data_IF_043944548711
#
_entry.id   IF_043944548711
#
_cell.length_a   1.000
_cell.length_b   1.000
_cell.length_c   1.000
_cell.angle_alpha   90.00
_cell.angle_beta   90.00
_cell.angle_gamma   90.00
#
_symmetry.space_group_name_H-M   'P 1'
#
loop_
_entity.id
_entity.type
_entity.pdbx_description
1 polymer ?
#
# COMPACT_ATOMS: atom_id res chain seq x y z
N UNK A 1 -29.19 16.72 6.75
CA UNK A 1 -29.23 15.55 5.76
C UNK A 1 -28.88 14.01 6.87
N UNK A 2 -29.24 12.83 6.40
CA UNK A 2 -29.13 12.46 7.00
C UNK A 2 -27.44 11.30 6.33
N UNK A 3 -26.49 11.32 7.21
CA UNK A 3 -25.27 10.73 6.94
C UNK A 3 -25.62 9.34 6.42
N UNK A 4 -25.48 9.27 5.00
CA UNK A 4 -25.66 8.03 4.02
C UNK A 4 -24.07 6.94 4.45
N UNK A 5 -24.57 6.24 4.99
CA UNK A 5 -23.93 4.85 4.91
C UNK A 5 -23.16 4.34 3.99
N UNK A 6 -21.70 4.86 3.52
CA UNK A 6 -20.49 3.99 2.66
C UNK A 6 -20.64 2.66 2.69
N UNK A 7 -21.10 2.21 1.21
CA UNK A 7 -21.10 0.89 1.34
C UNK A 7 -19.73 -0.27 1.29
N UNK A 8 -18.68 0.89 0.62
CA UNK A 8 -17.41 0.60 0.49
C UNK A 8 -16.30 0.10 1.76
N UNK A 9 -16.80 0.89 2.74
CA UNK A 9 -16.50 0.59 4.18
C UNK A 9 -16.92 -0.64 4.62
N UNK A 10 -17.65 -1.53 4.04
CA UNK A 10 -18.63 -2.65 4.85
C UNK A 10 -17.85 -3.91 3.96
N UNK A 11 -16.86 -5.08 5.22
CA UNK A 11 -17.11 -6.34 4.27
C UNK A 11 -18.72 -7.39 4.15
N UNK A 12 -18.20 -8.34 3.69
CA UNK A 12 -19.34 -9.21 3.16
C UNK A 12 -20.42 -9.42 3.76
N UNK A 13 -19.85 -9.41 4.99
CA UNK A 13 -20.71 -9.55 6.78
C UNK A 13 -21.23 -8.59 7.29
N UNK A 14 -20.59 -7.24 7.35
CA UNK A 14 -21.37 -6.08 7.52
C UNK A 14 -22.14 -5.40 6.76
N UNK A 15 -22.23 -5.57 5.26
CA UNK A 15 -22.77 -5.56 4.16
C UNK A 15 -24.16 -6.18 4.33
N UNK A 16 -24.44 -7.68 4.85
CA UNK A 16 -25.30 -8.83 5.47
C UNK A 16 -25.88 -8.29 6.10
N UNK A 17 -25.48 -7.59 7.22
CA UNK A 17 -25.79 -7.14 8.83
C UNK A 17 -26.75 -5.82 8.25
N UNK A 18 -26.09 -4.74 7.53
CA UNK A 18 -26.66 -3.50 6.69
C UNK A 18 -28.09 -3.79 6.10
N UNK A 19 -27.83 -4.83 4.99
CA UNK A 19 -29.23 -5.72 4.34
C UNK A 19 -30.17 -6.01 5.19
N UNK A 20 -29.83 -6.79 6.19
CA UNK A 20 -31.17 -7.43 7.01
C UNK A 20 -31.67 -6.12 8.52
N UNK A 21 -30.50 -5.13 8.30
CA UNK A 21 -31.10 -4.27 9.53
C UNK A 21 -32.25 -3.30 8.55
N UNK A 22 -32.18 -3.44 6.94
CA UNK A 22 -33.55 -2.65 6.03
C UNK A 22 -34.13 -3.56 6.09
N UNK A 23 -34.68 -4.54 6.78
CA UNK A 23 -35.78 -5.27 6.61
C UNK A 23 -35.71 -6.21 5.07
N UNK A 24 -34.27 -6.38 4.57
CA UNK A 24 -34.20 -7.29 3.24
C UNK A 24 -33.60 -8.50 3.95
N UNK A 25 -33.62 -9.47 3.22
CA UNK A 25 -33.18 -10.88 3.30
C UNK A 25 -31.43 -11.17 3.21
N UNK A 26 -30.86 -11.66 4.23
CA UNK A 26 -29.17 -12.08 3.95
C UNK A 26 -28.85 -12.26 3.16
N UNK A 27 -29.38 -12.94 2.09
CA UNK A 27 -28.90 -13.40 0.96
C UNK A 27 -28.66 -11.78 -0.72
N UNK A 28 -29.78 -11.05 0.05
CA UNK A 28 -29.25 -9.68 -0.37
C UNK A 28 -27.94 -9.26 -0.49
N UNK A 29 -27.34 -9.12 0.64
CA UNK A 29 -25.95 -8.89 0.90
C UNK A 29 -25.11 -9.33 0.29
N UNK A 30 -25.16 -10.38 -0.32
CA UNK A 30 -24.25 -11.26 -1.27
C UNK A 30 -24.22 -10.54 -2.98
N UNK A 31 -25.73 -10.33 -3.13
CA UNK A 31 -25.88 -9.79 -4.30
C UNK A 31 -25.18 -8.41 -4.79
N UNK A 32 -25.32 -7.32 -3.34
CA UNK A 32 -24.93 -6.03 -3.38
C UNK A 32 -23.61 -6.21 -2.95
N UNK A 33 -22.79 -7.28 -2.20
CA UNK A 33 -21.35 -7.06 -2.98
C UNK A 33 -20.97 -7.46 -3.99
N UNK A 34 -21.25 -8.50 -4.64
CA UNK A 34 -21.17 -8.48 -6.80
C UNK A 34 -21.06 -7.18 -7.20
N UNK A 35 -22.03 -6.61 -6.86
CA UNK A 35 -22.28 -5.36 -7.89
C UNK A 35 -21.64 -4.23 -6.86
N UNK A 36 -20.80 -3.77 -6.26
CA UNK A 36 -20.33 -2.66 -5.63
C UNK A 36 -19.21 -2.61 -6.12
N UNK A 37 -18.18 -3.48 -6.85
CA UNK A 37 -16.91 -4.17 -7.25
C UNK A 37 -17.32 -4.18 -9.03
N UNK A 38 -18.40 -4.24 -9.72
CA UNK A 38 -18.58 -4.38 -10.98
C UNK A 38 -17.92 -3.43 -11.51
N UNK A 39 -17.55 -3.43 -12.82
CA UNK A 39 -16.67 -2.41 -13.31
C UNK A 39 -17.84 -1.39 -14.08
N UNK A 40 -17.56 0.14 -14.00
CA UNK A 40 -18.62 1.10 -14.40
C UNK A 40 -19.77 1.05 -13.36
N UNK A 41 -20.31 0.05 -11.99
CA UNK A 41 -21.02 0.92 -11.69
C UNK A 41 -20.50 2.04 -10.72
N UNK A 42 -21.48 2.91 -11.46
CA UNK A 42 -21.81 4.10 -10.31
C UNK A 42 -22.88 4.76 -9.10
N UNK A 43 -24.44 4.04 -9.47
CA UNK A 43 -24.85 3.92 -8.69
C UNK A 43 -25.96 2.81 -8.95
N UNK A 44 -26.95 2.61 -7.26
CA UNK A 44 -27.60 1.69 -7.33
C UNK A 44 -28.70 1.27 -8.35
N UNK A 45 -29.43 2.30 -8.93
CA UNK A 45 -30.05 2.06 -10.60
C UNK A 45 -29.47 1.17 -11.40
N UNK A 46 -28.08 0.92 -11.46
CA UNK A 46 -27.89 0.27 -12.41
C UNK A 46 -27.55 -1.08 -12.16
N UNK A 47 -28.04 -1.27 -10.36
CA UNK A 47 -28.03 -2.85 -10.11
C UNK A 47 -28.85 -3.83 -10.32
N UNK A 48 -29.31 -4.35 -11.36
CA UNK A 48 -30.45 -4.59 -12.10
C UNK A 48 -31.25 -5.93 -12.10
N UNK A 49 -30.70 -6.70 -11.22
CA UNK A 49 -31.13 -7.69 -10.49
C UNK A 49 -31.49 -7.71 -8.83
N UNK A 50 -31.28 -6.59 -8.51
CA UNK A 50 -31.64 -5.79 -7.23
C UNK A 50 -33.55 -5.32 -7.67
N UNK A 51 -34.33 -5.67 -7.00
CA UNK A 51 -35.76 -5.48 -6.81
C UNK A 51 -35.45 -3.32 -7.16
N UNK A 52 -36.26 -3.26 -7.71
CA UNK A 52 -36.95 -1.62 -7.76
C UNK A 52 -36.53 -0.72 -6.37
N UNK A 53 -37.38 -1.40 -5.94
CA UNK A 53 -38.28 -0.86 -4.32
C UNK A 53 -36.40 -1.04 -3.43
N UNK A 54 -36.20 -1.90 -3.28
CA UNK A 54 -34.54 -1.97 -2.62
C UNK A 54 -33.57 -1.03 -3.44
N UNK A 55 -33.58 -0.82 -4.58
CA UNK A 55 -32.23 0.15 -5.44
C UNK A 55 -32.98 1.16 -4.74
N UNK A 56 -34.28 1.83 -4.35
CA UNK A 56 -34.71 2.86 -3.70
C UNK A 56 -34.40 3.47 -2.48
N UNK A 57 -34.75 2.25 -1.37
CA UNK A 57 -34.37 2.36 -0.38
C UNK A 57 -32.68 2.39 0.05
N UNK A 58 -31.94 1.64 -1.10
CA UNK A 58 -30.27 1.66 -0.34
C UNK A 58 -29.91 3.16 -1.23
N UNK A 59 -30.38 4.19 -2.29
CA UNK A 59 -30.11 5.24 -2.51
C UNK A 59 -30.64 6.00 -1.76
N UNK A 60 -31.31 6.10 -0.40
CA UNK A 60 -31.99 7.06 0.64
C UNK A 60 -30.87 6.61 1.79
N UNK A 61 -30.67 5.36 2.08
CA UNK A 61 -29.48 5.15 3.08
C UNK A 61 -28.35 5.12 3.29
N UNK A 62 -27.86 4.93 1.84
CA UNK A 62 -26.17 4.56 1.56
C UNK A 62 -26.14 5.40 0.22
N UNK A 63 -24.27 5.01 0.50
CA UNK A 63 -23.92 5.42 -0.72
C UNK A 63 -23.13 4.54 -1.16
N UNK A 64 -22.34 5.06 -2.38
CA UNK A 64 -21.03 4.33 -3.33
C UNK A 64 -20.15 5.15 -3.47
N UNK A 65 -19.07 5.56 -2.43
CA UNK A 65 -17.75 6.33 -2.53
C UNK A 65 -17.06 5.75 -3.74
N UNK A 66 -16.38 6.89 -4.51
CA UNK A 66 -15.68 6.97 -5.38
C UNK A 66 -14.46 7.73 -5.64
N UNK A 67 -13.69 7.71 -6.56
CA UNK A 67 -12.42 8.79 -6.82
C UNK A 67 -13.03 9.82 -7.97
N UNK A 68 -12.86 10.42 -8.18
CA UNK A 68 -13.51 11.21 -9.20
C UNK A 68 -12.15 11.81 -9.94
N UNK A 69 -11.92 12.35 -10.78
CA UNK A 69 -11.10 13.73 -11.69
C UNK A 69 -9.51 12.89 -10.98
N UNK A 70 -8.70 11.46 -11.14
CA UNK A 70 -7.52 11.80 -10.70
C UNK A 70 -6.35 13.02 -10.89
N UNK A 71 -5.71 13.05 -10.37
CA UNK A 71 -4.65 13.94 -11.21
C UNK A 71 -4.06 13.05 -11.61
N UNK A 72 -3.53 12.88 -12.82
CA UNK A 72 -2.41 11.62 -13.81
C UNK A 72 -0.88 12.08 -13.60
N UNK A 73 0.19 11.47 -13.23
CA UNK A 73 1.06 11.85 -13.88
C UNK A 73 2.15 10.69 -14.42
N UNK A 74 2.20 10.54 -15.69
CA UNK A 74 3.47 9.69 -16.62
C UNK A 74 4.41 9.60 -16.49
N UNK A 75 5.28 8.54 -16.30
CA UNK A 75 6.95 8.25 -16.87
C UNK A 75 7.00 7.61 -17.69
N UNK A 76 8.15 8.00 -18.12
CA UNK A 76 8.70 7.55 -19.41
C UNK A 76 9.13 6.00 -19.06
N UNK A 77 8.69 5.65 -18.04
CA UNK A 77 8.89 3.87 -17.93
C UNK A 77 7.70 3.09 -17.84
N UNK A 78 6.78 3.99 -18.09
CA UNK A 78 4.97 3.18 -18.30
C UNK A 78 4.48 3.12 -17.02
N UNK A 79 4.91 3.83 -15.43
CA UNK A 79 4.46 4.15 -14.28
C UNK A 79 3.72 5.05 -14.25
N UNK A 80 2.44 4.60 -13.65
CA UNK A 80 1.54 6.43 -13.33
C UNK A 80 1.32 6.64 -12.13
N UNK A 81 1.68 7.92 -11.64
CA UNK A 81 1.13 8.15 -10.46
C UNK A 81 -0.09 8.73 -10.61
N UNK A 82 -1.03 8.22 -9.46
CA UNK A 82 -2.17 9.39 -9.68
C UNK A 82 -2.32 9.95 -8.03
N UNK A 83 -2.90 10.71 -8.12
CA UNK A 83 -3.36 11.96 -6.88
C UNK A 83 -5.02 11.83 -7.36
N UNK A 84 -5.31 11.26 -5.90
CA UNK A 84 -6.83 11.00 -5.22
C UNK A 84 -6.90 12.34 -4.42
N UNK A 85 -8.10 13.22 -4.81
CA UNK A 85 -8.78 14.02 -4.17
C UNK A 85 -10.09 13.12 -3.00
N UNK A 86 -9.65 13.68 -1.80
CA UNK A 86 -10.37 12.99 -0.15
C UNK A 86 -12.18 13.83 -0.14
N UNK A 87 -13.14 13.24 0.41
CA UNK A 87 -13.85 13.89 0.39
C UNK A 87 -13.80 15.00 1.64
N UNK A 88 -12.48 15.21 2.70
CA UNK A 88 -12.21 16.32 3.39
C UNK A 88 -10.78 17.62 2.58
N UNK A 89 -11.29 17.42 0.94
CA UNK A 89 -10.06 18.22 0.44
C UNK A 89 -9.10 17.95 0.69
N UNK A 90 -8.23 16.55 1.13
CA UNK A 90 -6.78 16.18 1.21
C UNK A 90 -6.39 15.58 0.17
N UNK A 91 -5.32 15.04 -0.24
CA UNK A 91 -4.93 14.56 -1.03
C UNK A 91 -4.31 13.15 -0.97
N UNK A 92 -4.51 11.69 -1.51
CA UNK A 92 -3.36 10.91 -1.35
C UNK A 92 -2.69 10.52 -2.56
N UNK A 93 -1.64 9.36 -2.96
CA UNK A 93 -1.08 9.74 -4.18
C UNK A 93 -0.77 7.86 -4.04
N UNK A 94 -0.76 7.51 -5.35
CA UNK A 94 -0.96 5.48 -6.03
C UNK A 94 -0.46 5.55 -6.92
N UNK A 95 0.68 4.54 -7.18
CA UNK A 95 1.25 4.55 -8.26
C UNK A 95 1.21 2.89 -8.79
N UNK A 96 0.54 2.95 -10.15
CA UNK A 96 0.42 2.06 -10.99
C UNK A 96 1.73 1.70 -11.44
N UNK A 97 2.49 0.18 -11.56
CA UNK A 97 3.57 -0.57 -11.67
C UNK A 97 3.23 -0.89 -12.69
N UNK A 98 3.20 -1.29 -14.44
CA UNK A 98 2.74 -2.32 -14.75
C UNK A 98 3.67 -2.87 -15.66
N UNK A 99 3.31 -4.32 -15.84
CA UNK A 99 4.82 -5.23 -16.67
C UNK A 99 3.88 -5.86 -17.13
N UNK A 100 4.67 -6.88 -18.56
CA UNK A 100 3.72 -7.37 -19.16
C UNK A 100 2.81 -8.28 -19.05
N UNK A 101 3.12 -9.18 -17.21
CA UNK A 101 2.24 -9.95 -17.15
C UNK A 101 1.53 -9.49 -15.57
N UNK A 102 1.54 -8.39 -15.22
CA UNK A 102 0.87 -8.03 -14.07
C UNK A 102 0.84 -6.45 -14.20
N UNK A 103 0.15 -6.19 -13.03
CA UNK A 103 0.04 -4.71 -12.87
C UNK A 103 -0.02 -4.66 -11.38
N UNK A 104 1.10 -3.80 -10.70
CA UNK A 104 1.42 -3.99 -8.96
C UNK A 104 1.13 -2.36 -9.22
N UNK A 105 0.05 -2.30 -7.61
CA UNK A 105 -0.68 -0.69 -7.43
C UNK A 105 -0.03 -0.59 -5.59
N UNK A 106 0.92 0.41 -5.63
CA UNK A 106 1.32 0.91 -4.52
C UNK A 106 0.27 1.48 -3.92
N UNK A 107 -0.45 1.01 -2.94
CA UNK A 107 -1.44 2.00 -2.48
C UNK A 107 -1.05 2.90 -1.31
N UNK A 108 -1.89 3.89 -0.61
CA UNK A 108 -1.34 4.84 0.34
C UNK A 108 -2.62 3.96 1.41
N UNK A 109 -1.85 3.97 2.73
CA UNK A 109 -3.06 3.28 3.61
C UNK A 109 -3.39 4.64 4.96
N UNK A 110 -2.47 6.06 4.99
CA UNK A 110 -3.07 7.44 5.86
C UNK A 110 -2.57 8.43 4.52
N UNK A 111 -3.15 9.21 5.61
CA UNK A 111 -2.66 11.02 5.00
C UNK A 111 -1.18 11.39 6.02
N UNK A 112 -0.32 11.27 5.08
CA UNK A 112 0.97 11.81 5.55
C UNK A 112 1.15 10.61 6.61
N UNK A 113 1.97 10.56 7.63
CA UNK A 113 3.10 9.76 8.11
C UNK A 113 3.36 10.02 9.44
N UNK A 114 3.17 9.24 10.65
CA UNK A 114 3.95 9.17 11.89
C UNK A 114 5.65 8.83 12.37
N UNK A 115 5.84 8.11 11.23
CA UNK A 115 7.07 7.31 11.69
C UNK A 115 8.33 8.11 11.38
N UNK A 116 8.20 9.04 10.84
CA UNK A 116 9.34 10.26 10.86
C UNK A 116 10.57 10.00 10.17
N UNK A 117 10.75 9.20 9.34
CA UNK A 117 11.74 8.06 8.54
C UNK A 117 12.88 8.96 7.82
N UNK A 118 13.86 9.34 8.10
CA UNK A 118 14.48 10.52 7.80
C UNK A 118 14.97 10.24 6.04
N UNK A 119 14.47 9.12 5.47
CA UNK A 119 15.19 9.40 3.99
C UNK A 119 13.25 9.28 3.00
N UNK A 120 12.14 9.33 3.98
CA UNK A 120 11.24 9.28 3.21
C UNK A 120 10.37 11.10 3.00
N UNK A 121 9.99 10.91 2.24
CA UNK A 121 9.01 12.60 1.68
C UNK A 121 7.97 12.39 2.30
N UNK A 122 7.10 11.47 2.59
CA UNK A 122 6.08 11.21 3.51
C UNK A 122 5.54 11.67 4.46
N UNK A 123 7.04 11.34 5.22
CA UNK A 123 7.73 12.06 6.55
C UNK A 123 7.52 13.00 6.81
N UNK A 124 8.01 14.34 6.04
CA UNK A 124 7.64 15.19 6.58
C UNK A 124 6.43 15.79 6.24
N UNK A 125 5.42 15.37 5.84
CA UNK A 125 3.94 16.10 5.51
C UNK A 125 3.42 15.98 6.79
N UNK A 126 4.13 15.19 8.10
CA UNK A 126 3.35 14.85 9.64
C UNK A 126 2.26 13.85 8.85
N UNK A 127 1.79 13.56 9.90
CA UNK A 127 0.88 12.44 10.44
C UNK A 127 -0.62 13.43 10.10
N UNK A 128 -2.00 12.89 9.53
CA UNK A 128 -2.96 13.74 9.17
C UNK A 128 -4.57 13.00 10.11
N UNK A 129 -4.55 11.88 9.24
CA UNK A 129 -5.61 10.96 9.83
C UNK A 129 -4.77 9.22 8.96
N UNK A 130 -5.80 8.01 9.56
CA UNK A 130 -6.04 6.76 8.76
C UNK A 130 -6.88 7.03 7.51
N UNK A 131 -6.81 6.30 6.36
CA UNK A 131 -7.66 6.20 5.11
C UNK A 131 -8.96 5.22 5.69
N UNK A 132 -9.87 5.63 5.31
CA UNK A 132 -11.46 4.81 5.71
C UNK A 132 -10.91 2.94 4.53
N UNK A 133 -11.56 1.72 4.94
CA UNK A 133 -11.29 0.99 4.14
C UNK A 133 -12.17 1.03 2.45
N UNK A 134 -12.73 1.97 2.57
CA UNK A 134 -13.26 2.43 1.39
C UNK A 134 -12.43 3.65 0.41
N UNK A 135 -11.68 4.43 1.28
CA UNK A 135 -9.95 5.18 0.84
C UNK A 135 -9.22 4.33 -0.03
N UNK A 136 -8.80 3.33 1.05
CA UNK A 136 -8.29 2.69 0.56
C UNK A 136 -8.52 1.16 -0.50
N UNK A 137 -9.50 0.73 -0.33
CA UNK A 137 -10.29 -0.10 -1.53
C UNK A 137 -10.68 0.85 -3.51
N UNK A 138 -11.04 2.12 -2.96
CA UNK A 138 -11.33 2.67 -3.97
C UNK A 138 -10.15 3.46 -4.86
N UNK A 139 -8.68 3.10 -4.27
CA UNK A 139 -7.58 3.18 -5.18
C UNK A 139 -7.02 1.95 -6.13
N UNK A 140 -7.24 0.62 -5.74
CA UNK A 140 -7.61 -0.61 -6.61
C UNK A 140 -9.02 -0.15 -7.87
N UNK A 141 -9.75 0.28 -7.19
CA UNK A 141 -11.29 0.22 -8.36
C UNK A 141 -11.20 0.92 -9.34
N UNK A 142 -10.44 2.94 -8.77
CA UNK A 142 -10.14 3.66 -9.78
C UNK A 142 -9.51 3.37 -11.02
N UNK A 143 -7.86 2.64 -10.25
CA UNK A 143 -7.03 1.76 -11.43
C UNK A 143 -7.35 1.16 -12.46
N UNK A 144 -8.27 0.08 -11.67
CA UNK A 144 -9.03 -0.73 -12.27
C UNK A 144 -9.87 -0.16 -13.44
N UNK A 145 -10.50 0.59 -12.97
CA UNK A 145 -11.67 1.69 -14.52
C UNK A 145 -10.42 2.40 -15.20
N UNK A 146 -9.47 2.94 -14.64
CA UNK A 146 -8.50 3.48 -15.43
C UNK A 146 -7.55 2.50 -16.67
N UNK A 147 -7.44 1.33 -16.00
CA UNK A 147 -6.63 -0.02 -17.10
C UNK A 147 -7.55 -0.27 -17.94
N UNK A 148 -9.16 -0.37 -17.76
CA UNK A 148 -9.83 -0.57 -19.07
C UNK A 148 -10.50 0.69 -19.85
N UNK A 149 -10.33 1.68 -19.37
CA UNK A 149 -10.28 2.81 -20.58
C UNK A 149 -9.32 3.11 -21.37
N UNK A 150 -8.10 2.28 -20.92
CA UNK A 150 -7.03 2.21 -21.94
C UNK A 150 -7.06 1.69 -23.18
N UNK A 151 -7.14 1.72 -24.40
CA UNK A 151 -6.89 1.53 -26.02
C UNK A 151 -5.78 -0.08 -25.20
N UNK A 152 -5.80 -1.04 -25.87
CA UNK A 152 -5.53 -2.53 -25.95
C UNK A 152 -3.93 -2.37 -26.13
N UNK A 153 -3.65 -1.72 -27.35
CA UNK A 153 -2.23 -1.41 -27.60
C UNK A 153 -1.71 -0.19 -26.80
N UNK A 154 -2.29 0.27 -26.08
CA UNK A 154 -1.44 1.67 -25.41
C UNK A 154 -1.22 0.68 -24.12
N UNK A 155 -1.70 -0.68 -23.80
CA UNK A 155 -1.66 -1.34 -22.18
C UNK A 155 -0.22 -2.15 -22.55
N UNK A 156 0.25 -1.89 -21.10
CA UNK A 156 1.26 -2.76 -21.08
C UNK A 156 1.71 -4.06 -20.81
N UNK A 157 0.14 -4.53 -19.42
CA UNK A 157 -0.18 -5.26 -18.77
C UNK A 157 -2.11 -5.63 -19.07
N UNK A 158 -1.74 -6.57 -17.95
CA UNK A 158 -3.46 -7.04 -17.88
C UNK A 158 -4.35 -5.60 -17.64
N UNK A 159 -5.89 -5.86 -18.26
CA UNK A 159 -6.83 -4.75 -18.25
C UNK A 159 -6.93 -4.24 -16.79
N UNK A 160 -6.33 -4.99 -15.60
CA UNK A 160 -6.73 -4.98 -13.68
C UNK A 160 -5.63 -4.67 -13.13
N UNK A 161 -5.82 -4.10 -11.72
CA UNK A 161 -4.36 -4.55 -11.09
C UNK A 161 -4.99 -6.12 -10.29
N UNK A 162 -3.43 -6.57 -10.40
CA UNK A 162 -3.26 -7.85 -10.31
C UNK A 162 -2.71 -8.10 -9.02
N UNK A 163 -1.94 -7.21 -8.20
CA UNK A 163 -0.88 -7.28 -7.13
C UNK A 163 -1.16 -5.79 -6.49
N UNK A 164 -1.18 -6.36 -5.02
CA UNK A 164 -1.18 -4.38 -4.43
C UNK A 164 -0.27 -4.60 -3.18
N UNK A 165 0.35 -3.43 -3.19
CA UNK A 165 1.41 -3.28 -2.24
C UNK A 165 1.31 -2.01 -1.47
N UNK A 166 1.20 -2.49 0.11
CA UNK A 166 0.78 -1.25 0.71
C UNK A 166 2.09 -0.59 1.25
N UNK A 167 2.88 0.52 0.32
CA UNK A 167 4.08 0.89 0.03
C UNK A 167 4.19 2.19 -0.19
N UNK A 168 2.61 2.88 -0.45
CA UNK A 168 2.21 3.85 -0.73
C UNK A 168 2.65 5.06 0.75
N UNK A 169 1.78 6.20 0.92
CA UNK A 169 1.92 6.95 1.84
C UNK A 169 1.18 6.41 3.33
N UNK A 170 1.80 6.24 4.30
CA UNK A 170 1.43 5.56 5.74
C UNK A 170 2.34 4.64 6.15
N UNK A 171 2.01 4.28 7.43
CA UNK A 171 2.09 2.95 8.13
C UNK A 171 1.20 2.67 8.58
N UNK A 172 1.04 1.52 7.63
CA UNK A 172 0.03 0.16 7.81
C UNK A 172 -0.63 0.09 8.85
N UNK A 173 0.07 -0.73 9.74
CA UNK A 173 -0.14 -1.29 11.25
C UNK A 173 -0.53 -0.27 11.70
N UNK A 174 -0.09 1.17 11.72
CA UNK A 174 -0.93 2.05 12.50
C UNK A 174 -2.13 2.64 12.46
N UNK A 175 -2.77 2.04 10.84
CA UNK A 175 -4.22 1.99 10.45
C UNK A 175 -4.96 0.27 10.66
N UNK A 176 -4.30 -0.57 11.56
CA UNK A 176 -4.66 -2.00 11.46
C UNK A 176 -5.75 -1.98 11.05
N UNK A 177 -6.87 -1.56 11.67
CA UNK A 177 -8.40 -2.11 11.52
C UNK A 177 -8.89 -2.34 10.66
N UNK A 178 -8.54 -0.64 9.54
CA UNK A 178 -9.24 -0.16 8.63
C UNK A 178 -8.41 -1.13 7.67
N UNK A 179 -7.11 -1.14 7.57
CA UNK A 179 -5.89 -1.91 6.85
C UNK A 179 -6.87 -3.79 7.25
N UNK A 180 -7.17 -4.30 8.28
CA UNK A 180 -7.78 -5.15 7.68
C UNK A 180 -9.20 -5.65 7.12
N UNK A 181 -10.25 -4.87 7.68
CA UNK A 181 -10.98 -4.57 6.76
C UNK A 181 -10.96 -4.72 5.06
N UNK A 182 -9.60 -3.97 4.82
CA UNK A 182 -9.86 -3.32 3.37
C UNK A 182 -8.99 -4.86 2.85
N UNK A 183 -8.05 -5.62 3.41
CA UNK A 183 -7.43 -6.83 2.90
C UNK A 183 -8.95 -7.54 2.88
N UNK A 184 -10.08 -7.93 3.77
CA UNK A 184 -11.17 -8.68 3.44
C UNK A 184 -11.94 -8.34 2.33
N UNK A 185 -11.99 -7.02 1.85
CA UNK A 185 -12.84 -6.70 1.02
C UNK A 185 -11.63 -6.86 -0.62
N UNK A 186 -10.50 -6.63 -0.38
CA UNK A 186 -10.13 -7.17 -1.55
C UNK A 186 -9.95 -8.26 -2.16
N UNK A 187 -10.16 -9.26 -0.86
CA UNK A 187 -9.98 -10.80 -1.08
C UNK A 187 -11.59 -11.05 -1.46
N UNK A 188 -12.26 -10.57 -0.94
CA UNK A 188 -13.39 -10.71 -1.30
C UNK A 188 -14.35 -11.74 -2.57
N UNK A 189 -14.22 -13.01 -2.66
CA UNK A 189 -14.43 -13.38 -4.03
C UNK A 189 -15.64 -13.00 -5.08
N UNK A 190 -16.68 -12.50 -4.26
CA UNK A 190 -17.84 -11.60 -4.89
C UNK A 190 -17.53 -10.48 -5.21
N UNK A 191 -16.26 -10.11 -4.98
CA UNK A 191 -15.64 -8.49 -5.08
C UNK A 191 -14.90 -8.37 -6.45
N UNK A 192 -13.85 -8.16 -5.20
CA UNK A 192 -12.34 -7.65 -6.01
C UNK A 192 -11.77 -9.00 -6.18
N UNK A 193 -11.60 -10.04 -5.97
CA UNK A 193 -11.12 -11.55 -5.82
C UNK A 193 -9.21 -11.11 -6.23
N UNK A 194 -9.03 -10.68 -5.25
CA UNK A 194 -7.91 -10.33 -5.52
C UNK A 194 -6.70 -11.37 -4.10
N UNK A 195 -6.26 -12.57 -4.81
CA UNK A 195 -5.66 -13.69 -4.11
C UNK A 195 -4.31 -12.63 -2.92
N UNK A 196 -4.14 -13.58 -1.72
CA UNK A 196 -3.67 -13.00 -0.47
C UNK A 196 -1.85 -13.05 -1.36
N UNK A 197 -2.05 -14.26 -1.57
CA UNK A 197 -0.41 -14.26 -2.52
C UNK A 197 -0.47 -12.83 -3.23
N UNK A 198 -0.84 -11.55 -3.97
CA UNK A 198 -0.67 -11.22 -4.57
C UNK A 198 -1.03 -9.65 -3.72
N UNK A 199 -0.99 -9.91 -2.59
CA UNK A 199 -0.92 -8.89 -1.44
C UNK A 199 -0.06 -8.88 -0.55
N UNK A 200 0.72 -7.28 -0.47
CA UNK A 200 2.04 -7.62 0.55
C UNK A 200 1.50 -6.30 1.15
N UNK A 201 1.87 -6.62 2.79
CA UNK A 201 1.42 -5.20 3.48
C UNK A 201 3.15 -5.15 4.10
N UNK A 202 3.33 -3.91 3.87
CA UNK A 202 4.88 -3.07 4.35
C UNK A 202 4.98 -2.31 5.52
N UNK A 203 5.63 -2.48 6.88
CA UNK A 203 5.55 -2.28 7.88
C UNK A 203 7.45 -1.70 8.30
N UNK A 204 6.89 -0.56 9.05
CA UNK A 204 8.81 -0.22 9.67
C UNK A 204 8.81 -1.11 10.59
N UNK A 205 7.45 -1.61 11.29
CA UNK A 205 7.90 -2.79 12.29
C UNK A 205 7.62 -2.20 13.69
N UNK A 206 6.28 -2.21 14.01
CA UNK A 206 4.98 -2.10 15.07
C UNK A 206 4.88 -3.57 15.54
N UNK A 207 5.48 -4.16 15.91
CA UNK A 207 5.98 -5.10 16.62
C UNK A 207 4.55 -6.19 17.21
N UNK A 208 4.32 -5.20 18.21
CA UNK A 208 2.68 -5.45 18.91
C UNK A 208 1.53 -5.90 17.67
N UNK A 209 1.61 -5.35 16.60
CA UNK A 209 0.41 -5.17 15.66
C UNK A 209 0.74 -6.21 14.31
N UNK A 210 2.22 -6.47 14.27
CA UNK A 210 3.14 -7.45 13.45
C UNK A 210 1.75 -9.22 13.74
N UNK A 211 1.92 -9.10 14.93
CA UNK A 211 1.00 -10.62 15.39
C UNK A 211 -0.28 -10.76 14.92
N UNK A 212 -0.59 -9.12 15.41
CA UNK A 212 -2.42 -9.20 15.06
C UNK A 212 -2.49 -9.45 13.70
N UNK A 213 -1.92 -8.62 12.86
CA UNK A 213 -1.92 -8.78 11.25
C UNK A 213 -1.59 -10.49 10.63
N UNK A 214 -0.78 -11.18 10.91
CA UNK A 214 -0.66 -12.40 10.70
C UNK A 214 -1.94 -13.25 11.37
N UNK A 215 -2.44 -13.27 12.33
CA UNK A 215 -3.62 -14.44 13.04
C UNK A 215 -5.06 -13.53 11.82
N UNK A 216 -4.83 -12.04 11.22
CA UNK A 216 -6.28 -11.74 10.86
C UNK A 216 -6.06 -11.91 9.34
N UNK A 217 -5.08 -11.98 8.45
CA UNK A 217 -4.83 -12.21 7.53
C UNK A 217 -3.88 -12.62 7.26
N UNK A 218 -4.00 -13.43 5.74
CA UNK A 218 -2.46 -14.33 4.73
C UNK A 218 -2.40 -13.58 3.77
N UNK A 219 -2.17 -11.99 4.13
CA UNK A 219 -1.05 -11.33 3.11
C UNK A 219 0.04 -11.38 3.40
N UNK A 220 0.75 -10.75 2.56
CA UNK A 220 2.42 -11.16 2.92
C UNK A 220 2.82 -10.29 3.51
N UNK A 221 4.34 -10.16 4.21
CA UNK A 221 4.52 -9.53 4.95
C UNK A 221 6.17 -8.61 4.23
N UNK A 222 6.33 -7.43 4.39
CA UNK A 222 7.80 -7.01 3.79
C UNK A 222 7.92 -6.09 5.52
N UNK A 223 9.43 -5.97 5.41
CA UNK A 223 9.75 -5.36 6.96
C UNK A 223 10.80 -4.40 6.20
N UNK A 224 10.30 -3.01 6.80
CA UNK A 224 11.45 -2.33 6.51
C UNK A 224 12.49 -2.25 7.28
N UNK A 225 13.46 -2.72 7.25
CA UNK A 225 14.88 -3.61 8.21
C UNK A 225 16.01 -1.62 8.32
N UNK A 226 16.23 -1.61 6.88
CA UNK A 226 17.01 -0.71 6.55
C UNK A 226 18.40 -0.22 6.79
N UNK A 227 18.87 -1.27 8.43
CA UNK A 227 19.88 -1.18 8.85
C UNK A 227 20.34 -2.46 10.06
N UNK A 228 21.26 -2.62 10.15
CA UNK A 228 21.84 -3.67 10.87
C UNK A 228 22.24 -3.83 12.63
N UNK A 229 22.23 -2.44 12.85
CA UNK A 229 22.11 -1.87 14.56
C UNK A 229 21.28 -0.64 15.04
N UNK A 230 21.20 -1.13 16.02
CA UNK A 230 20.19 0.59 16.75
C UNK A 230 20.70 1.69 16.29
N UNK A 231 21.59 1.92 16.45
CA UNK A 231 22.43 3.44 16.24
C UNK A 231 21.98 3.66 15.25
N UNK A 232 21.99 3.21 14.11
CA UNK A 232 22.21 3.43 12.54
C UNK A 232 20.46 3.53 12.42
N UNK A 233 19.82 2.03 12.53
CA UNK A 233 18.46 2.14 12.36
C UNK A 233 17.48 3.55 13.41
N UNK A 234 17.93 3.89 14.40
CA UNK A 234 17.23 5.07 15.20
C UNK A 234 17.30 6.12 14.47
N UNK A 235 18.51 6.32 14.16
CA UNK A 235 18.43 7.64 13.26
C UNK A 235 17.84 7.54 11.43
N UNK A 236 17.41 6.30 10.77
CA UNK A 236 16.90 6.13 9.74
C UNK A 236 15.36 6.31 9.92
N UNK A 237 15.22 5.60 11.00
CA UNK A 237 13.99 4.90 11.44
C UNK A 237 13.39 5.59 12.73
N UNK A 238 13.09 6.47 13.60
CA UNK A 238 12.48 6.49 15.02
C UNK A 238 11.98 5.38 16.00
N UNK A 239 10.95 4.65 15.35
CA UNK A 239 9.91 3.95 16.03
C UNK A 239 11.38 2.77 16.08
N UNK A 240 12.47 2.25 15.77
CA UNK A 240 13.50 1.68 16.22
C UNK A 240 14.02 1.79 18.14
N UNK A 241 13.73 2.86 18.12
CA UNK A 241 13.54 3.52 19.92
C UNK A 241 12.53 2.49 20.80
N UNK A 242 11.36 2.82 20.01
CA UNK A 242 10.41 1.88 20.67
C UNK A 242 10.87 0.62 20.76
N UNK A 243 10.97 0.00 19.35
CA UNK A 243 10.98 -1.53 18.89
C UNK A 243 12.48 -2.07 18.27
N UNK A 244 13.19 -1.91 19.24
CA UNK A 244 15.14 -2.63 18.89
C UNK A 244 14.90 -3.53 17.74
N UNK A 245 15.82 -3.61 17.46
CA UNK A 245 16.27 -4.67 16.01
C UNK A 245 15.97 -5.70 17.07
N UNK A 246 16.26 -6.58 17.56
CA UNK A 246 16.24 -7.91 18.33
C UNK A 246 14.57 -7.83 18.58
N UNK A 247 14.03 -7.01 19.32
CA UNK A 247 12.60 -7.08 19.22
C UNK A 247 11.72 -7.63 17.79
N UNK A 248 12.34 -6.54 16.94
CA UNK A 248 11.30 -6.58 15.64
C UNK A 248 11.98 -8.38 15.10
N UNK A 249 13.13 -9.03 15.44
CA UNK A 249 13.43 -9.46 14.59
C UNK A 249 12.93 -11.12 15.28
N UNK A 250 12.97 -10.60 16.61
CA UNK A 250 11.97 -12.12 17.32
C UNK A 250 10.64 -11.66 16.73
N UNK A 251 10.19 -10.69 16.63
CA UNK A 251 8.54 -11.02 16.18
C UNK A 251 8.28 -11.00 14.59
N UNK A 252 9.42 -11.27 13.89
CA UNK A 252 9.62 -11.61 12.66
C UNK A 252 9.80 -13.54 12.37
N UNK A 253 10.48 -13.62 13.79
CA UNK A 253 10.85 -15.32 14.09
C UNK A 253 9.39 -16.06 14.58
N UNK A 254 8.91 -15.31 15.38
CA UNK A 254 7.40 -15.74 15.61
C UNK A 254 6.03 -15.27 14.56
N UNK A 255 6.38 -14.46 13.67
CA UNK A 255 5.32 -14.48 12.80
C UNK A 255 4.26 -15.25 12.27
N UNK A 256 3.39 -15.60 12.60
CA UNK A 256 2.08 -16.82 12.04
C UNK A 256 2.17 -16.35 10.92
N UNK A 257 2.74 -17.44 9.95
CA UNK A 257 2.74 -17.33 8.35
C UNK A 257 2.52 -19.06 8.10
N UNK A 258 1.99 -19.07 6.87
CA UNK A 258 2.02 -20.63 5.78
C UNK A 258 3.40 -21.33 6.31
N UNK A 259 3.69 -22.60 6.26
CA UNK A 259 5.37 -23.13 5.89
C UNK A 259 6.20 -22.82 5.06
N UNK A 260 5.25 -22.45 3.52
CA UNK A 260 5.90 -22.27 2.60
C UNK A 260 5.93 -20.31 1.72
N UNK A 261 5.63 -19.56 2.82
CA UNK A 261 5.46 -18.21 2.75
C UNK A 261 6.83 -18.09 3.54
N UNK A 262 7.69 -16.27 2.79
CA UNK A 262 8.82 -15.55 3.37
C UNK A 262 8.34 -14.56 3.80
N UNK A 263 8.92 -13.71 5.06
CA UNK A 263 9.09 -12.29 5.24
C UNK A 263 10.02 -12.15 4.24
N UNK A 264 9.44 -10.78 3.37
CA UNK A 264 10.63 -10.04 2.17
C UNK A 264 10.99 -8.95 3.60
N UNK A 265 12.38 -8.88 3.48
CA UNK A 265 13.23 -7.47 4.36
C UNK A 265 13.46 -6.75 3.22
N UNK A 266 13.10 -5.24 3.25
CA UNK A 266 13.59 -4.26 2.43
C UNK A 266 14.68 -3.46 3.22
N UNK A 267 15.58 -3.22 2.27
CA UNK A 267 16.71 -2.57 2.17
C UNK A 267 17.48 -1.47 1.72
N UNK A 268 17.02 -0.46 2.12
CA UNK A 268 17.41 0.41 1.11
C UNK A 268 18.79 0.90 1.52
N UNK A 269 19.53 1.04 0.20
CA UNK A 269 21.09 1.24 0.24
C UNK A 269 21.44 3.09 0.44
N UNK A 270 22.26 3.18 1.80
CA UNK A 270 22.78 4.77 1.57
C UNK A 270 24.28 4.89 1.76
N UNK A 271 24.46 5.38 1.00
CA UNK A 271 26.32 5.57 0.29
C UNK A 271 26.41 6.28 1.84
N UNK A 272 27.76 5.47 2.45
CA UNK A 272 27.99 5.82 3.27
C UNK A 272 27.90 5.37 4.67
N UNK A 273 26.83 4.74 4.92
CA UNK A 273 26.06 4.64 5.82
C UNK A 273 25.77 3.71 6.16
N UNK A 274 24.74 2.49 5.75
CA UNK A 274 24.55 1.27 5.78
C UNK A 274 25.11 0.19 4.84
N UNK A 275 25.87 0.39 3.52
CA UNK A 275 25.84 -0.45 2.13
C UNK A 275 27.46 -0.92 2.09
N UNK A 276 27.91 -0.82 2.90
CA UNK A 276 29.19 -1.80 3.76
C UNK A 276 29.38 -3.39 3.22
N UNK A 277 30.23 -3.99 2.75
CA UNK A 277 30.51 -5.07 3.04
C UNK A 277 30.07 -5.70 4.37
N UNK A 278 30.96 -5.49 5.48
CA UNK A 278 30.45 -5.72 6.71
C UNK A 278 29.21 -5.39 7.33
N UNK A 279 28.42 -4.68 6.63
CA UNK A 279 26.92 -4.85 6.75
C UNK A 279 26.35 -5.67 6.27
N UNK A 280 26.68 -6.18 4.55
CA UNK A 280 25.84 -6.99 3.98
C UNK A 280 26.39 -8.79 5.13
N UNK A 281 27.67 -8.88 5.26
CA UNK A 281 27.74 -9.95 6.46
C UNK A 281 26.75 -10.20 8.01
N UNK A 282 26.84 -8.70 8.26
CA UNK A 282 26.37 -8.89 9.72
C UNK A 282 24.86 -9.18 9.50
N UNK A 283 24.29 -8.71 8.18
CA UNK A 283 22.80 -8.48 8.04
C UNK A 283 22.53 -9.90 7.44
N UNK A 284 23.36 -11.16 7.00
CA UNK A 284 23.28 -12.63 6.37
C UNK A 284 23.02 -12.96 7.98
N UNK A 285 24.22 -12.50 8.74
CA UNK A 285 24.09 -13.20 10.52
C UNK A 285 22.78 -13.08 11.43
N UNK A 286 22.40 -11.78 11.17
CA UNK A 286 21.28 -11.35 11.84
C UNK A 286 20.15 -12.54 11.34
N UNK A 287 19.54 -12.44 10.10
CA UNK A 287 18.62 -13.22 9.38
C UNK A 287 18.83 -14.89 9.77
N UNK A 288 19.81 -15.06 9.89
CA UNK A 288 20.08 -17.06 9.35
C UNK A 288 18.85 -17.74 9.81
N UNK A 289 17.82 -17.32 10.90
CA UNK A 289 17.11 -18.14 11.69
C UNK A 289 15.78 -17.65 11.11
N UNK A 290 15.63 -16.65 9.83
CA UNK A 290 14.29 -16.69 9.71
C UNK A 290 13.99 -16.86 8.20
N UNK A 291 12.39 -17.74 7.72
CA UNK A 291 12.61 -17.86 6.17
C UNK A 291 11.77 -16.32 5.48
N UNK A 292 13.35 -15.91 4.95
CA UNK A 292 12.95 -14.59 4.27
C UNK A 292 13.37 -14.68 2.40
N UNK A 293 12.76 -12.89 2.05
CA UNK A 293 13.84 -13.12 1.04
C UNK A 293 14.49 -11.32 1.56
N UNK A 294 15.34 -11.26 0.83
CA UNK A 294 15.78 -9.39 0.80
C UNK A 294 15.77 -8.62 -0.90
N UNK A 295 15.23 -7.90 -0.27
CA UNK A 295 14.74 -6.38 -1.53
C UNK A 295 15.67 -5.42 -0.92
N UNK A 296 17.26 -5.16 -2.26
CA UNK A 296 18.11 -4.08 -2.13
C UNK A 296 17.17 -3.05 -2.84
N UNK A 297 17.03 -1.73 -1.94
CA UNK A 297 16.29 -0.58 -2.85
C UNK A 297 17.87 0.45 -2.84
N UNK A 298 18.39 0.74 -4.09
CA UNK A 298 19.08 1.70 -4.54
C UNK A 298 17.83 3.06 -4.10
N UNK A 299 18.58 3.91 -3.39
CA UNK A 299 17.64 5.20 -3.11
C UNK A 299 17.50 6.07 -3.88
N UNK A 300 16.68 6.74 -4.00
CA UNK A 300 15.70 7.91 -4.85
C UNK A 300 16.30 8.81 -3.92
N UNK A 301 17.10 9.48 -4.52
CA UNK A 301 17.65 11.41 -3.73
C UNK A 301 16.33 11.69 -4.47
N UNK A 302 16.40 12.88 -3.43
CA UNK A 302 14.96 13.92 -2.74
C UNK A 302 15.30 15.21 -1.84
N UNK A 303 14.73 16.16 -3.30
CA UNK A 303 15.43 17.11 -2.68
C UNK A 303 14.53 17.60 -1.31
N UNK A 304 15.87 18.35 -0.49
CA UNK A 304 15.88 18.59 1.05
C UNK A 304 16.11 17.21 1.96
N UNK A 305 16.22 15.80 1.43
CA UNK A 305 16.75 14.46 2.45
C UNK A 305 18.31 14.69 1.54
N UNK A 306 19.54 14.54 2.55
CA UNK A 306 20.77 14.98 2.63
C UNK A 306 21.29 13.02 2.56
N UNK A 307 20.92 12.21 2.05
CA UNK A 307 21.52 11.02 1.73
C UNK A 307 21.75 10.51 -0.05
N UNK A 308 22.69 10.11 0.14
CA UNK A 308 23.29 9.69 -1.32
C UNK A 308 22.46 8.15 -1.91
N UNK A 309 22.66 8.05 -3.05
CA UNK A 309 22.71 6.89 -3.70
C UNK A 309 23.71 5.67 -3.45
N UNK A 310 23.87 5.04 -3.23
CA UNK A 310 25.52 3.52 -3.12
C UNK A 310 25.38 3.24 -4.37
N UNK A 311 26.44 3.54 -5.39
CA UNK A 311 27.22 3.10 -6.75
C UNK A 311 26.81 1.64 -6.56
N UNK A 312 26.33 1.11 -8.45
CA UNK A 312 25.31 0.20 -8.56
C UNK A 312 26.73 -0.77 -7.91
N UNK A 313 27.84 -0.93 -8.47
CA UNK A 313 29.18 -1.73 -8.28
C UNK A 313 28.97 -1.86 -6.60
N UNK A 314 28.61 -1.40 -6.00
CA UNK A 314 28.72 -1.57 -4.29
C UNK A 314 27.47 -2.30 -4.25
N UNK A 315 26.59 -1.96 -4.61
CA UNK A 315 24.90 -2.55 -4.10
C UNK A 315 24.89 -3.66 -4.84
N UNK A 316 25.88 -4.48 -5.78
CA UNK A 316 26.29 -5.55 -6.24
C UNK A 316 27.10 -6.30 -5.53
N UNK A 317 27.98 -5.81 -5.14
CA UNK A 317 29.04 -6.52 -4.50
C UNK A 317 28.32 -6.87 -2.83
N UNK A 318 27.23 -6.04 -2.12
CA UNK A 318 26.63 -5.70 -1.33
C UNK A 318 25.72 -7.57 -1.26
N UNK A 319 24.75 -7.26 -2.47
CA UNK A 319 23.98 -8.35 -3.13
C UNK A 319 25.10 -9.75 -3.50
N UNK A 320 26.03 -9.92 -3.78
CA UNK A 320 26.62 -10.78 -3.78
C UNK A 320 27.31 -11.83 -2.61
N UNK A 321 27.31 -10.92 -1.48
CA UNK A 321 27.74 -11.01 -0.30
C UNK A 321 26.51 -11.84 0.65
N UNK A 322 25.23 -11.72 0.33
CA UNK A 322 24.11 -12.03 0.80
C UNK A 322 23.63 -13.39 0.14
N UNK A 323 23.72 -13.10 -1.25
CA UNK A 323 23.50 -14.48 -2.11
C UNK A 323 24.61 -16.03 -1.55
N UNK A 324 25.52 -15.33 -1.60
CA UNK A 324 26.64 -16.33 -0.94
C UNK A 324 26.59 -17.25 0.21
N UNK A 325 25.65 -16.42 0.82
CA UNK A 325 25.17 -16.56 2.38
C UNK A 325 24.04 -17.55 2.16
N UNK A 326 23.34 -17.47 0.72
CA UNK A 326 21.96 -18.68 0.67
C UNK A 326 20.82 -18.36 1.03
N UNK A 327 20.59 -16.90 0.72
CA UNK A 327 19.58 -15.35 0.72
C UNK A 327 19.44 -15.25 -0.70
N UNK A 328 17.55 -15.27 -1.15
CA UNK A 328 17.01 -15.12 -2.41
C UNK A 328 17.16 -13.19 -2.33
N UNK A 329 18.24 -12.73 -3.05
CA UNK A 329 18.43 -11.46 -2.90
C UNK A 329 17.87 -10.98 -4.00
N UNK A 330 17.16 -9.59 -4.19
CA UNK A 330 16.74 -8.83 -5.29
C UNK A 330 17.24 -7.28 -5.61
N UNK A 331 17.55 -6.91 -6.69
CA UNK A 331 17.96 -5.08 -6.38
C UNK A 331 16.59 -4.61 -7.16
N UNK A 332 16.00 -3.90 -6.42
CA UNK A 332 14.69 -3.62 -6.95
C UNK A 332 14.88 -2.16 -7.77
N UNK A 333 15.42 -1.84 -8.78
CA UNK A 333 14.99 -0.83 -9.47
C UNK A 333 14.03 -0.21 -9.69
N UNK A 334 14.70 1.47 -8.85
CA UNK A 334 13.36 1.80 -9.03
C UNK A 334 12.81 2.28 -10.07
N UNK A 335 11.15 2.75 -10.08
CA UNK A 335 10.24 2.65 -11.33
C UNK A 335 9.54 4.21 -10.94
N UNK A 336 9.27 5.12 -12.08
CA UNK A 336 8.88 6.26 -12.03
C UNK A 336 9.20 7.41 -10.95
N UNK A 337 10.91 7.87 -11.44
CA UNK A 337 11.74 8.70 -10.59
C UNK A 337 11.52 10.08 -11.01
N UNK A 338 11.21 10.02 -12.83
CA UNK A 338 10.93 11.34 -13.10
C UNK A 338 9.59 11.81 -12.33
N UNK A 339 8.86 11.35 -12.11
CA UNK A 339 7.42 11.87 -11.32
C UNK A 339 7.27 11.49 -9.95
N UNK A 340 8.44 11.75 -9.90
CA UNK A 340 8.80 11.24 -7.71
C UNK A 340 7.51 10.34 -7.62
N UNK A 341 7.55 9.13 -8.00
CA UNK A 341 6.71 7.79 -8.17
C UNK A 341 7.63 6.59 -7.58
N UNK A 342 8.77 7.14 -7.24
CA UNK A 342 9.80 5.64 -6.58
C UNK A 342 9.71 5.71 -4.69
N UNK A 343 9.63 4.86 -4.48
CA UNK A 343 9.37 4.45 -2.97
C UNK A 343 10.14 5.45 -2.07
N UNK A 344 9.75 6.44 -1.27
CA UNK A 344 9.95 7.04 -0.34
C UNK A 344 9.46 8.35 -0.90
N UNK A 345 9.25 8.65 -2.19
CA UNK A 345 8.87 10.18 -2.88
C UNK A 345 7.34 10.37 -2.89
N UNK A 346 6.55 9.96 -1.86
CA UNK A 346 5.14 10.22 -2.76
C UNK A 346 5.09 11.16 -1.60
N UNK A 347 4.79 12.50 -2.08
CA UNK A 347 4.18 13.50 -1.17
C UNK A 347 3.79 14.64 -1.51
N UNK A 348 2.37 14.63 -1.97
CA UNK A 348 2.04 16.02 -2.69
C UNK A 348 1.95 17.11 -2.17
N UNK A 349 3.15 18.32 -2.59
CA UNK A 349 2.82 19.73 -2.32
C UNK A 349 1.47 20.19 -2.43
N UNK A 350 1.34 20.84 -1.26
CA UNK A 350 0.17 21.36 -1.71
C UNK A 350 0.43 23.22 -2.25
N UNK A 351 -0.05 23.35 -3.54
CA UNK A 351 0.69 24.54 -4.16
C UNK A 351 -0.41 24.99 -3.67
N UNK A 352 0.43 26.46 -2.52
CA UNK A 352 -0.16 27.11 -2.04
C UNK A 352 -1.45 27.94 -3.04
N UNK A 353 -2.41 27.96 -2.80
CA UNK A 353 -3.35 28.83 -4.12
C UNK A 353 -3.62 31.01 -3.32
N UNK A 354 -1.84 30.77 -3.55
CA UNK A 354 -2.27 32.43 -3.61
C UNK A 354 -3.04 33.12 -4.64
N UNK A 355 -3.99 32.73 -4.30
CA UNK A 355 -5.17 34.19 -5.26
C UNK A 355 -4.94 34.91 -4.19
N UNK A 356 -4.63 35.54 -4.28
CA UNK A 356 -4.28 37.29 -4.05
C UNK A 356 -5.52 37.86 -4.62
N UNK A 357 -6.30 38.66 -3.22
CA UNK A 357 -7.42 39.77 -3.83
C UNK A 357 -6.47 40.63 -4.05
N UNK A 358 -6.33 41.22 -5.23
CA UNK A 358 -6.44 42.31 -6.10
C UNK A 358 -7.29 43.43 -5.42
N UNK A 359 -6.94 44.66 -5.11
CA UNK A 359 -7.23 45.76 -4.11
C UNK A 359 -8.80 46.32 -4.61
#
# INVERSE_FOLDING_TARGET
MMNKTDLRNLTQDEITEYVVGLGQPAFRGRQLMSWLYRPGITQFAEMTDLAKDFRKLLAEHARLSRFEDPILERSSDGCVKFGFGLDDGRMIETVLIPEPDRNTLCVSSQVGCAMNCSFCLTATMGFIRNLQPAEIVNQVCAVDDFLRSQPEEERIGPEKVTNVVFMGMGEPLNNLENLLKALSILTEQRGLDLTNRRITVSTCGIVPKMRLLGENSDANLAISLHAIDDATRSKLMPINERYPLDELLAACRDFPMPKRKRIMFEYILLKGINDSEAAARELARKLRDIPCKINLLPYNESPGIPYQSTPMRQILAFQKILMDANYSVFIRNSRGTDISAACGQLAKKEEANQQNPTP
#
